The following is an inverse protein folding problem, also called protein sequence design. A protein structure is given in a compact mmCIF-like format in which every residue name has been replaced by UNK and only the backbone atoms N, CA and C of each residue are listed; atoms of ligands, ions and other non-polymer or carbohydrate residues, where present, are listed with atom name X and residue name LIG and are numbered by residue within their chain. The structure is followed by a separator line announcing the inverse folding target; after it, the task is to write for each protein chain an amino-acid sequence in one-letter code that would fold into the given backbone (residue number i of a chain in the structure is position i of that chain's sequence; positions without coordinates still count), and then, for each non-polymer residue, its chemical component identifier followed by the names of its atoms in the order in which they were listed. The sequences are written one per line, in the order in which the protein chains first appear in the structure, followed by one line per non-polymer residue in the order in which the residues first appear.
data_IF_153937620750
#
_entry.id   IF_153937620750
#
_cell.length_a   1.000
_cell.length_b   1.000
_cell.length_c   1.000
_cell.angle_alpha   90.00
_cell.angle_beta   90.00
_cell.angle_gamma   90.00
#
_symmetry.space_group_name_H-M   'P 1'
#
loop_
_entity.id
_entity.type
_entity.pdbx_description
1 polymer ?
#
# COMPACT_ATOMS: atom_id res chain seq x y z
N UNK A 1 28.58 10.29 -0.58
CA UNK A 1 28.56 10.36 0.42
C UNK A 1 27.86 8.73 1.34
N UNK A 2 28.76 7.43 1.05
CA UNK A 2 27.71 6.18 1.15
C UNK A 2 27.65 6.18 2.76
N UNK A 3 26.38 6.38 3.35
CA UNK A 3 25.77 5.93 4.46
C UNK A 3 26.12 5.08 5.01
N UNK A 4 26.68 3.52 4.29
CA UNK A 4 26.62 2.57 4.54
C UNK A 4 27.89 2.69 5.55
N UNK A 5 29.07 3.10 5.08
CA UNK A 5 30.28 3.59 5.59
C UNK A 5 30.48 4.17 7.06
N UNK A 6 29.31 4.74 7.46
CA UNK A 6 29.33 6.07 8.45
C UNK A 6 28.51 5.61 9.78
N UNK A 7 27.15 4.58 9.25
CA UNK A 7 26.32 4.51 10.46
C UNK A 7 26.37 2.62 10.34
N UNK A 8 27.39 2.27 11.26
CA UNK A 8 27.29 0.67 11.22
C UNK A 8 25.93 0.02 11.34
N UNK A 9 25.40 -1.07 10.46
CA UNK A 9 24.24 -1.82 11.25
C UNK A 9 24.03 -2.06 12.83
N UNK A 10 22.71 -1.75 12.27
CA UNK A 10 22.50 -1.75 14.39
C UNK A 10 22.89 -3.37 14.30
N UNK A 11 24.04 -3.57 15.96
CA UNK A 11 24.44 -4.59 16.58
C UNK A 11 23.21 -5.06 17.64
N UNK A 12 22.37 -5.79 16.97
CA UNK A 12 21.09 -5.61 18.35
C UNK A 12 21.86 -6.72 19.78
N UNK A 13 23.14 -6.65 20.19
CA UNK A 13 23.96 -7.81 20.84
C UNK A 13 23.92 -6.53 22.00
N UNK A 14 22.36 -6.40 22.33
CA UNK A 14 22.35 -5.82 24.12
C UNK A 14 22.28 -7.00 24.81
N UNK A 15 21.96 -7.15 25.87
CA UNK A 15 21.75 -8.16 27.14
C UNK A 15 20.63 -8.93 26.88
N UNK A 16 21.04 -10.37 27.00
CA UNK A 16 19.94 -10.86 26.59
C UNK A 16 18.84 -11.26 27.40
N UNK A 17 17.74 -10.90 26.73
CA UNK A 17 16.42 -10.78 26.95
C UNK A 17 15.67 -11.95 26.57
N UNK A 18 15.50 -12.70 27.51
CA UNK A 18 14.72 -13.91 27.14
C UNK A 18 12.96 -13.51 26.57
N UNK A 19 12.44 -12.71 27.17
CA UNK A 19 11.28 -12.10 26.77
C UNK A 19 11.33 -11.83 25.03
N UNK A 20 12.03 -10.87 24.86
CA UNK A 20 12.81 -10.22 23.65
C UNK A 20 12.69 -11.36 22.85
N UNK A 21 13.72 -11.82 22.98
CA UNK A 21 14.13 -13.36 21.58
C UNK A 21 12.67 -13.82 21.42
N UNK A 22 11.52 -14.19 22.64
CA UNK A 22 10.78 -14.79 22.42
C UNK A 22 9.31 -14.22 21.18
N UNK A 23 9.55 -13.13 21.69
CA UNK A 23 8.58 -12.00 20.70
C UNK A 23 9.34 -11.84 19.58
N UNK A 24 10.52 -11.52 19.30
CA UNK A 24 11.28 -11.44 17.89
C UNK A 24 10.65 -12.82 16.76
N UNK A 25 11.08 -13.70 17.64
CA UNK A 25 10.50 -15.44 17.18
C UNK A 25 8.91 -15.69 16.72
N UNK A 26 8.39 -14.80 17.81
CA UNK A 26 6.80 -15.08 16.89
C UNK A 26 6.29 -13.54 15.86
N UNK A 27 7.06 -12.77 16.32
CA UNK A 27 6.62 -11.47 15.54
C UNK A 27 7.70 -11.66 13.82
N UNK A 28 8.45 -12.35 13.67
CA UNK A 28 9.37 -12.41 12.70
C UNK A 28 9.66 -11.28 12.18
N UNK A 29 10.04 -10.38 13.18
CA UNK A 29 10.71 -8.84 12.75
C UNK A 29 11.68 -8.89 12.02
N UNK A 30 12.39 -9.66 12.11
CA UNK A 30 14.10 -9.40 11.34
C UNK A 30 13.39 -9.47 9.79
N UNK A 31 13.02 -10.66 9.53
CA UNK A 31 12.21 -10.80 8.44
C UNK A 31 11.61 -9.80 7.66
N UNK A 32 10.63 -9.23 8.74
CA UNK A 32 9.45 -8.23 8.20
C UNK A 32 10.19 -7.12 7.94
N UNK A 33 11.50 -6.39 8.49
CA UNK A 33 12.52 -5.43 8.40
C UNK A 33 12.82 -5.53 7.14
N UNK A 34 13.51 -6.84 7.00
CA UNK A 34 14.41 -7.15 5.58
C UNK A 34 13.28 -6.86 4.22
N UNK A 35 12.83 -7.41 4.32
CA UNK A 35 11.43 -7.48 3.51
C UNK A 35 10.77 -6.29 2.87
N UNK A 36 10.79 -5.18 3.86
CA UNK A 36 10.00 -3.64 3.84
C UNK A 36 11.35 -2.81 3.43
N UNK A 37 12.81 -2.99 3.53
CA UNK A 37 14.34 -2.89 2.80
C UNK A 37 14.13 -3.14 1.61
N UNK A 38 14.14 -4.15 1.15
CA UNK A 38 13.91 -4.98 -0.22
C UNK A 38 12.92 -4.58 -0.88
N UNK A 39 11.47 -4.44 -0.67
CA UNK A 39 10.75 -3.16 -1.19
C UNK A 39 10.86 -1.74 -1.32
N UNK A 40 11.18 -1.30 -0.27
CA UNK A 40 11.73 0.32 -0.71
C UNK A 40 12.84 0.39 -1.54
N UNK A 41 13.87 -0.91 -2.38
CA UNK A 41 14.61 -0.89 -3.00
C UNK A 41 14.14 -0.47 -4.40
N UNK A 42 13.28 -1.35 -4.55
CA UNK A 42 12.14 -1.18 -5.60
C UNK A 42 11.30 -0.33 -5.83
N UNK A 43 10.93 0.02 -4.94
CA UNK A 43 10.51 1.43 -5.05
C UNK A 43 11.09 2.75 -5.08
N UNK A 44 12.65 3.01 -4.95
CA UNK A 44 13.40 3.50 -5.07
C UNK A 44 13.88 3.43 -6.76
N UNK A 45 14.38 1.99 -7.01
CA UNK A 45 14.74 2.22 -8.58
C UNK A 45 13.64 2.40 -9.42
N UNK A 46 12.71 2.45 -9.45
CA UNK A 46 11.50 2.94 -10.10
C UNK A 46 11.12 4.19 -10.00
N UNK A 47 11.34 5.24 -9.08
CA UNK A 47 11.43 6.26 -9.19
C UNK A 47 12.55 6.60 -9.78
N UNK A 48 13.90 6.19 -10.05
CA UNK A 48 15.05 6.37 -10.69
C UNK A 48 14.73 6.71 -12.32
N UNK A 49 14.42 5.27 -12.18
CA UNK A 49 13.90 5.19 -13.81
C UNK A 49 12.83 5.60 -14.57
N UNK A 50 11.92 6.24 -13.63
CA UNK A 50 10.72 6.70 -14.49
C UNK A 50 11.49 8.23 -14.49
N UNK A 51 12.24 8.91 -13.41
CA UNK A 51 12.64 9.91 -13.85
C UNK A 51 13.82 10.21 -15.08
N UNK A 52 14.13 9.26 -14.92
CA UNK A 52 15.33 9.02 -16.31
C UNK A 52 14.52 9.52 -17.82
N UNK A 53 13.39 8.15 -17.53
CA UNK A 53 12.62 8.87 -18.92
C UNK A 53 11.76 9.71 -19.00
N UNK A 54 11.60 10.11 -18.04
CA UNK A 54 10.26 11.31 -17.90
C UNK A 54 11.26 12.69 -18.64
N UNK A 55 12.41 12.76 -18.34
CA UNK A 55 13.45 14.36 -18.42
C UNK A 55 13.98 13.82 -20.12
N UNK A 56 14.31 12.31 -20.73
CA UNK A 56 14.43 12.21 -21.87
C UNK A 56 13.79 12.37 -22.94
N UNK A 57 12.25 11.67 -23.12
CA UNK A 57 11.58 11.76 -24.21
C UNK A 57 10.20 11.68 -23.89
N UNK A 58 9.81 11.26 -22.38
CA UNK A 58 8.40 11.02 -22.46
C UNK A 58 7.58 10.09 -23.44
N UNK A 59 7.99 9.00 -23.85
CA UNK A 59 8.18 8.11 -24.66
C UNK A 59 6.58 7.36 -23.94
N UNK A 60 5.64 6.86 -24.33
CA UNK A 60 4.84 5.98 -23.77
C UNK A 60 4.61 5.11 -23.90
N UNK A 61 5.59 4.57 -24.85
CA UNK A 61 6.18 3.08 -24.79
C UNK A 61 7.29 2.49 -23.83
N UNK A 62 7.87 3.63 -23.74
CA UNK A 62 9.02 3.67 -22.70
C UNK A 62 8.39 3.43 -21.01
N UNK A 63 7.77 4.38 -20.78
CA UNK A 63 7.14 4.58 -19.77
C UNK A 63 6.37 2.67 -19.27
N UNK A 64 5.64 2.57 -20.19
CA UNK A 64 5.13 1.37 -20.29
C UNK A 64 5.95 -0.18 -19.65
N UNK A 65 6.88 -0.14 -20.87
CA UNK A 65 8.21 -0.69 -20.24
C UNK A 65 8.65 -1.05 -19.09
N UNK A 66 8.84 0.15 -18.40
CA UNK A 66 9.45 0.51 -17.29
C UNK A 66 8.47 0.23 -15.83
N UNK A 67 7.09 0.49 -16.41
CA UNK A 67 6.44 0.12 -15.57
C UNK A 67 5.83 -1.24 -15.19
N UNK A 68 5.89 -1.85 -16.66
CA UNK A 68 5.71 -3.82 -16.54
C UNK A 68 7.25 -4.22 -16.07
N UNK A 69 8.68 -3.80 -16.44
CA UNK A 69 9.30 -4.39 -15.54
C UNK A 69 9.81 -4.46 -14.10
N UNK A 70 9.49 -3.25 -13.54
CA UNK A 70 8.97 -3.38 -12.13
C UNK A 70 8.02 -4.01 -10.99
N UNK A 71 6.69 -3.61 -12.00
CA UNK A 71 5.66 -5.20 -11.80
C UNK A 71 6.10 -6.16 -11.67
N UNK A 72 6.78 -6.41 -12.27
CA UNK A 72 7.21 -7.94 -12.43
C UNK A 72 8.42 -8.39 -11.32
N UNK A 73 9.17 -7.20 -11.02
CA UNK A 73 10.52 -7.29 -9.64
C UNK A 73 9.33 -7.42 -8.81
N UNK A 74 8.36 -6.36 -8.66
CA UNK A 74 7.44 -6.44 -7.39
C UNK A 74 6.52 -7.86 -7.22
N UNK A 75 6.28 -8.09 -8.30
CA UNK A 75 5.54 -9.83 -7.82
C UNK A 75 6.79 -10.94 -7.86
N UNK A 76 7.60 -10.73 -7.85
CA UNK A 76 8.78 -11.78 -7.53
C UNK A 76 9.40 -10.99 -6.34
N UNK A 77 9.61 -10.34 -5.68
CA UNK A 77 9.46 -9.62 -4.05
C UNK A 77 8.64 -10.48 -3.47
N UNK A 78 6.94 -10.68 -3.53
CA UNK A 78 6.23 -11.18 -2.90
C UNK A 78 6.06 -12.72 -3.01
N UNK A 79 6.74 -13.47 -4.25
CA UNK A 79 6.65 -14.65 -4.07
C UNK A 79 8.01 -15.25 -3.65
N UNK A 80 8.86 -14.45 -3.46
CA UNK A 80 10.20 -14.93 -2.64
C UNK A 80 10.06 -14.38 -1.16
N UNK A 81 8.94 -13.91 -0.37
CA UNK A 81 8.84 -14.02 0.97
C UNK A 81 8.80 -15.13 1.48
N UNK A 82 9.22 -14.48 2.95
CA UNK A 82 9.33 -16.19 4.14
C UNK A 82 7.93 -16.26 4.17
N UNK A 83 7.52 -17.92 4.43
CA UNK A 83 6.16 -18.35 4.57
C UNK A 83 4.91 -17.50 5.55
N UNK A 84 5.83 -16.82 7.07
CA UNK A 84 5.09 -16.13 7.66
C UNK A 84 4.87 -15.06 7.39
N UNK A 85 5.03 -14.29 6.09
CA UNK A 85 4.74 -12.74 5.88
C UNK A 85 4.53 -13.40 4.04
N UNK A 86 4.31 -14.63 3.43
CA UNK A 86 3.09 -14.66 2.44
C UNK A 86 1.88 -14.05 2.77
N UNK A 87 0.87 -14.09 1.85
CA UNK A 87 -0.29 -13.68 2.19
C UNK A 87 -0.80 -13.68 0.36
N UNK A 88 -2.10 -14.38 0.83
CA UNK A 88 -3.32 -14.44 -0.66
C UNK A 88 -4.11 -13.02 -0.70
N UNK A 89 -4.14 -12.79 -1.96
CA UNK A 89 -4.98 -11.48 -2.09
C UNK A 89 -6.82 -12.13 -1.95
N UNK A 90 -6.61 -13.10 -2.41
CA UNK A 90 -8.23 -14.32 -2.47
C UNK A 90 -8.84 -13.73 -0.99
N UNK A 91 -8.06 -13.98 -0.13
CA UNK A 91 -8.62 -13.78 1.16
C UNK A 91 -8.73 -12.45 1.79
N UNK A 92 -9.94 -12.15 1.39
CA UNK A 92 -10.23 -10.89 2.30
C UNK A 92 -9.52 -10.44 3.39
N UNK A 93 -8.85 -9.48 3.98
CA UNK A 93 -8.22 -8.96 5.14
C UNK A 93 -9.64 -8.87 6.24
N UNK A 94 -10.57 -9.14 5.93
CA UNK A 94 -11.49 -8.43 6.48
C UNK A 94 -12.59 -9.79 6.72
N UNK A 95 -12.79 -9.99 7.64
CA UNK A 95 -14.67 -11.01 7.94
C UNK A 95 -15.10 -9.95 9.36
N UNK A 96 -16.05 -9.72 8.51
CA UNK A 96 -16.68 -8.96 9.70
C UNK A 96 -16.66 -7.36 10.44
N UNK A 97 -15.12 -6.39 9.68
CA UNK A 97 -14.89 -5.50 9.88
C UNK A 97 -13.29 -6.15 10.63
N UNK A 98 -12.71 -7.26 11.03
CA UNK A 98 -11.96 -7.51 11.88
C UNK A 98 -10.62 -8.35 11.21
N UNK A 99 -9.81 -7.92 10.95
CA UNK A 99 -8.62 -8.56 10.56
C UNK A 99 -8.54 -9.82 10.76
N UNK A 100 -8.25 -10.77 9.79
CA UNK A 100 -8.30 -12.16 9.46
C UNK A 100 -7.05 -13.08 10.28
N UNK A 101 -6.10 -11.79 10.22
CA UNK A 101 -4.48 -12.19 10.13
C UNK A 101 -4.19 -13.43 10.99
N UNK A 102 -4.54 -14.04 11.48
CA UNK A 102 -4.03 -15.07 12.65
C UNK A 102 -5.07 -16.72 12.78
N UNK A 103 -4.22 -17.60 12.51
CA UNK A 103 -5.03 -19.23 12.37
C UNK A 103 -5.15 -19.20 14.19
N UNK A 104 -5.66 -20.03 14.55
CA UNK A 104 -6.50 -20.53 15.92
C UNK A 104 -6.92 -19.70 17.03
N UNK A 105 -7.83 -19.59 17.79
CA UNK A 105 -8.50 -19.15 18.55
C UNK A 105 -8.70 -19.86 19.92
N UNK A 106 -7.63 -20.50 19.97
CA UNK A 106 -7.23 -21.87 20.31
C UNK A 106 -6.79 -21.63 22.21
N UNK A 107 -5.97 -19.92 21.86
CA UNK A 107 -5.48 -19.80 22.98
C UNK A 107 -5.72 -18.74 23.93
N UNK A 108 -7.03 -18.67 24.31
CA UNK A 108 -7.23 -17.24 25.43
C UNK A 108 -6.70 -16.41 26.28
N UNK A 109 -4.86 -16.69 26.26
CA UNK A 109 -4.24 -16.04 26.78
C UNK A 109 -3.83 -14.71 26.38
N UNK A 110 -3.64 -13.31 27.37
CA UNK A 110 -3.42 -12.30 27.31
C UNK A 110 -2.11 -12.02 26.24
N UNK A 111 -1.42 -12.84 27.02
CA UNK A 111 0.25 -12.53 26.44
C UNK A 111 -0.12 -13.65 24.69
N UNK A 112 -0.38 -14.03 24.33
CA UNK A 112 -1.18 -14.47 23.21
C UNK A 112 -2.25 -13.59 22.35
N UNK A 113 -2.70 -13.04 23.07
CA UNK A 113 -3.35 -11.99 22.48
C UNK A 113 -2.90 -10.88 21.80
N UNK A 114 -1.83 -10.29 22.75
CA UNK A 114 -0.69 -9.30 22.55
C UNK A 114 0.43 -9.59 21.61
N UNK A 115 0.53 -10.99 21.65
CA UNK A 115 1.57 -11.05 20.39
C UNK A 115 1.05 -11.89 19.08
N UNK A 116 -0.40 -11.90 18.87
CA UNK A 116 -1.06 -11.94 17.60
C UNK A 116 -1.22 -10.84 16.85
N UNK A 117 -1.84 -9.74 18.11
CA UNK A 117 -1.80 -8.26 17.71
C UNK A 117 -1.10 -7.55 16.84
N UNK A 118 0.33 -7.56 17.16
CA UNK A 118 1.75 -7.23 16.88
C UNK A 118 2.36 -7.57 15.64
N UNK A 119 1.85 -9.44 15.69
CA UNK A 119 1.90 -9.73 13.68
C UNK A 119 1.18 -9.45 13.03
N UNK A 120 -0.06 -9.28 13.76
CA UNK A 120 -1.32 -8.87 12.59
C UNK A 120 -1.01 -7.35 12.11
N UNK A 121 -0.53 -6.45 12.93
CA UNK A 121 -0.14 -5.09 12.63
C UNK A 121 1.14 -5.23 11.79
N UNK A 122 2.07 -6.09 11.91
CA UNK A 122 3.33 -5.72 10.78
C UNK A 122 3.02 -6.29 9.53
N UNK A 123 1.99 -7.69 9.50
CA UNK A 123 1.29 -7.81 8.25
C UNK A 123 0.42 -6.93 7.63
N UNK A 124 -0.58 -6.30 8.33
CA UNK A 124 -1.14 -5.32 7.84
C UNK A 124 -0.32 -3.91 7.17
N UNK A 125 0.71 -3.80 7.78
CA UNK A 125 1.75 -2.64 7.23
C UNK A 125 2.56 -3.22 6.11
N UNK A 126 2.92 -4.45 6.18
CA UNK A 126 3.82 -4.84 4.83
C UNK A 126 2.91 -4.91 3.65
N UNK A 127 1.85 -5.44 3.65
CA UNK A 127 0.81 -5.51 2.98
C UNK A 127 0.61 -4.23 2.29
N UNK A 128 0.20 -3.53 3.20
CA UNK A 128 -0.17 -1.72 2.85
C UNK A 128 1.25 -1.12 1.95
N UNK A 129 2.29 -1.56 2.36
CA UNK A 129 3.35 -0.83 1.63
C UNK A 129 3.55 -1.36 0.50
N UNK A 130 3.41 -2.78 0.06
CA UNK A 130 3.16 -3.64 -0.70
C UNK A 130 2.25 -3.08 -2.03
N UNK A 131 0.84 -2.93 -1.43
CA UNK A 131 -0.42 -2.09 -2.41
C UNK A 131 0.23 -0.78 -2.90
N UNK A 132 0.72 0.46 -2.24
CA UNK A 132 1.05 1.07 -1.97
C UNK A 132 1.94 1.14 -3.08
N UNK A 133 3.08 0.32 -2.92
CA UNK A 133 4.45 0.41 -4.08
C UNK A 133 3.86 -0.01 -5.25
N UNK A 134 2.59 -1.08 -6.13
CA UNK A 134 2.00 -1.75 -6.67
C UNK A 134 0.98 -0.35 -7.79
N UNK A 135 0.35 0.32 -6.69
CA UNK A 135 -0.58 1.54 -6.73
C UNK A 135 0.55 2.45 -7.34
N UNK A 136 1.70 3.06 -7.03
CA UNK A 136 2.87 3.96 -7.58
C UNK A 136 3.31 3.22 -8.79
N UNK A 137 3.99 2.09 -8.93
CA UNK A 137 4.25 1.87 -9.94
C UNK A 137 3.51 1.87 -11.34
N UNK A 138 2.28 1.50 -11.18
CA UNK A 138 1.07 1.60 -12.52
C UNK A 138 0.70 2.89 -12.40
N UNK A 139 0.54 4.06 -11.34
CA UNK A 139 -0.18 5.17 -11.75
C UNK A 139 0.28 5.93 -12.98
N UNK A 140 1.07 5.78 -13.61
CA UNK A 140 2.23 6.66 -15.26
C UNK A 140 1.37 5.65 -16.38
N UNK A 141 0.33 4.66 -16.24
CA UNK A 141 -0.40 3.84 -16.75
C UNK A 141 -1.53 4.84 -16.45
N UNK A 142 -2.20 5.13 -15.56
CA UNK A 142 -3.31 5.99 -15.92
C UNK A 142 -3.48 7.38 -16.44
N UNK A 143 -2.11 7.96 -16.66
CA UNK A 143 -1.61 9.17 -16.78
C UNK A 143 -1.59 9.02 -18.39
N UNK A 144 -1.31 7.79 -18.58
CA UNK A 144 -1.06 7.53 -20.47
C UNK A 144 -2.46 7.15 -20.67
N UNK A 145 -3.36 7.02 -20.44
CA UNK A 145 -4.65 6.56 -20.72
C UNK A 145 -5.74 8.20 -20.40
N UNK A 146 -5.15 8.96 -19.97
CA UNK A 146 -6.22 10.12 -19.96
C UNK A 146 -5.50 11.24 -20.87
N UNK A 147 -3.86 11.14 -21.19
CA UNK A 147 -3.49 11.70 -22.22
C UNK A 147 -2.78 10.99 -23.33
N UNK A 148 -3.25 9.97 -23.52
CA UNK A 148 -2.42 9.44 -24.74
C UNK A 148 -3.68 8.34 -25.42
N UNK A 149 -4.94 8.55 -25.22
CA UNK A 149 -5.74 7.10 -25.41
C UNK A 149 -5.98 6.36 -26.67
N UNK A 150 -5.13 7.22 -27.41
CA UNK A 150 -4.81 6.15 -28.88
C UNK A 150 -3.75 5.22 -29.00
N UNK A 151 -2.89 5.49 -27.84
CA UNK A 151 -1.81 5.09 -27.54
C UNK A 151 -1.86 3.41 -26.61
N UNK A 152 -2.68 3.31 -25.95
CA UNK A 152 -3.22 1.87 -25.11
C UNK A 152 -3.21 0.92 -25.88
N UNK A 153 -2.28 -0.05 -24.79
CA UNK A 153 -2.07 -1.14 -25.38
C UNK A 153 -3.25 -2.35 -24.38
N UNK A 154 -3.77 -3.41 -24.49
CA UNK A 154 -4.38 -4.38 -23.84
C UNK A 154 -3.55 -4.19 -22.23
N UNK A 155 -2.13 -4.58 -22.33
CA UNK A 155 -1.27 -4.30 -21.28
C UNK A 155 -1.14 -3.27 -20.31
N UNK A 156 -1.38 -2.23 -20.82
CA UNK A 156 -1.65 -0.92 -19.95
C UNK A 156 -2.88 -0.74 -19.51
N UNK A 157 -4.33 -1.62 -19.79
CA UNK A 157 -5.61 -1.30 -19.57
C UNK A 157 -5.26 -2.80 -18.42
N UNK A 158 -4.73 -3.67 -18.26
CA UNK A 158 -4.67 -4.64 -17.15
C UNK A 158 -3.97 -4.10 -16.13
N UNK A 159 -2.71 -3.36 -16.73
CA UNK A 159 -1.93 -2.74 -15.27
C UNK A 159 -2.61 -1.28 -14.78
N UNK A 160 -3.95 -0.52 -15.46
CA UNK A 160 -4.22 0.24 -14.85
C UNK A 160 -5.77 -0.05 -14.01
N UNK A 161 -5.91 -1.49 -14.33
CA UNK A 161 -6.84 -2.36 -13.29
C UNK A 161 -6.09 -2.50 -12.19
N UNK A 162 -4.84 -3.11 -12.38
CA UNK A 162 -3.96 -3.54 -11.04
C UNK A 162 -3.69 -1.90 -10.32
N UNK A 163 -3.85 -0.74 -10.85
CA UNK A 163 -3.24 0.39 -9.78
C UNK A 163 -4.61 0.39 -9.45
N UNK A 164 -5.61 0.53 -9.91
CA UNK A 164 -7.48 0.81 -9.24
C UNK A 164 -7.13 -0.20 -8.10
N UNK A 165 -7.07 -1.56 -8.36
CA UNK A 165 -7.25 -2.18 -7.15
C UNK A 165 -6.19 -2.45 -6.00
N UNK A 166 -4.99 -1.83 -6.55
CA UNK A 166 -4.20 -1.57 -5.29
C UNK A 166 -4.58 -0.58 -4.38
N UNK A 167 -5.32 0.55 -5.02
CA UNK A 167 -5.83 1.85 -4.10
C UNK A 167 -6.86 1.03 -3.08
N UNK A 168 -7.67 -0.14 -3.95
CA UNK A 168 -8.69 -0.49 -2.81
C UNK A 168 -8.45 -1.27 -1.42
N UNK A 169 -7.16 -2.20 -1.76
CA UNK A 169 -6.32 -2.92 -0.64
C UNK A 169 -4.78 -2.21 0.05
N UNK A 170 -5.80 -1.63 1.25
CA UNK A 170 -5.17 -1.11 2.17
C UNK A 170 -5.43 -1.37 3.62
N UNK A 171 -5.09 -2.84 4.24
CA UNK A 171 -4.94 -3.49 5.19
C UNK A 171 -5.14 -2.68 6.59
N UNK A 172 -4.31 -1.92 6.85
CA UNK A 172 -3.92 -0.88 7.71
C UNK A 172 -4.95 0.68 8.15
N UNK A 173 -5.70 0.91 7.03
CA UNK A 173 -6.74 1.45 6.81
C UNK A 173 -8.18 0.72 7.69
N UNK A 174 -8.60 -0.51 7.65
CA UNK A 174 -9.29 -0.99 8.16
C UNK A 174 -9.16 -2.13 9.84
N UNK A 175 -8.12 -1.51 9.72
CA UNK A 175 -7.78 -2.24 11.35
C UNK A 175 -7.84 -1.39 12.58
N UNK A 176 -7.61 -0.37 12.23
CA UNK A 176 -8.01 1.26 12.97
C UNK A 176 -9.10 1.45 13.38
N UNK A 177 -10.11 1.39 14.15
CA UNK A 177 -11.20 1.98 14.40
C UNK A 177 -10.70 2.79 15.26
N UNK A 178 -11.36 4.13 15.09
CA UNK A 178 -11.76 5.06 15.68
C UNK A 178 -10.63 5.59 16.38
N UNK A 179 -10.69 6.00 17.44
CA UNK A 179 -9.74 7.08 17.97
C UNK A 179 -8.03 6.61 18.08
N UNK A 180 -7.93 5.18 17.69
CA UNK A 180 -6.56 4.74 17.53
C UNK A 180 -5.74 5.11 16.10
N UNK A 181 -6.70 5.39 15.28
CA UNK A 181 -6.14 6.60 13.71
C UNK A 181 -4.31 7.19 14.11
N UNK A 182 -5.12 7.98 14.93
CA UNK A 182 -4.00 9.29 15.79
C UNK A 182 -2.39 8.38 16.46
N UNK A 183 -2.83 7.24 16.22
CA UNK A 183 -1.22 6.57 16.26
C UNK A 183 -0.30 5.82 14.97
N UNK A 184 -1.40 6.11 14.01
CA UNK A 184 -0.57 5.90 12.83
C UNK A 184 0.64 7.07 12.55
N UNK A 185 1.76 6.62 11.91
CA UNK A 185 2.77 7.30 11.94
C UNK A 185 2.55 8.26 10.91
N UNK A 186 2.89 9.81 10.84
CA UNK A 186 3.18 10.36 9.89
C UNK A 186 1.86 10.62 8.88
N UNK A 187 1.14 11.66 9.73
CA UNK A 187 -0.62 11.69 9.35
C UNK A 187 -0.47 12.38 7.93
N UNK A 188 0.14 13.06 7.55
CA UNK A 188 0.26 13.71 6.23
C UNK A 188 0.21 12.98 4.86
N UNK A 189 1.14 11.75 4.68
CA UNK A 189 1.22 11.33 4.32
C UNK A 189 -0.20 10.19 3.88
N UNK A 190 -0.56 9.62 5.03
CA UNK A 190 -1.78 9.15 4.84
C UNK A 190 -3.15 9.65 4.27
N UNK A 191 -3.26 11.17 4.97
CA UNK A 191 -3.88 12.41 4.28
C UNK A 191 -4.20 12.51 2.89
N UNK A 192 -2.58 12.62 2.16
CA UNK A 192 -2.33 13.14 1.20
C UNK A 192 -2.73 11.90 -0.09
N UNK A 193 -2.34 10.56 0.34
CA UNK A 193 -2.75 9.50 -0.35
C UNK A 193 -4.64 9.12 -0.48
N UNK A 194 -4.69 9.58 0.65
CA UNK A 194 -6.87 8.78 0.58
C UNK A 194 -7.29 9.99 -0.27
N UNK A 195 -6.32 11.37 -0.46
CA UNK A 195 -7.27 12.45 -0.92
C UNK A 195 -7.10 11.58 -2.65
N UNK A 196 -5.27 11.63 -2.32
CA UNK A 196 -4.92 11.03 -3.80
C UNK A 196 -5.76 10.39 -4.86
N UNK A 197 -6.23 9.13 -3.82
CA UNK A 197 -7.02 8.08 -4.26
C UNK A 197 -8.38 8.30 -4.83
N UNK A 198 -9.32 9.27 -4.02
CA UNK A 198 -10.51 9.64 -3.83
C UNK A 198 -10.51 10.46 -5.54
N UNK A 199 -9.27 11.03 -5.78
CA UNK A 199 -9.28 12.02 -6.94
C UNK A 199 -8.96 11.09 -8.42
N UNK A 200 -8.66 9.92 -8.06
CA UNK A 200 -8.62 8.99 -9.23
C UNK A 200 -9.59 8.63 -9.16
N UNK A 201 -10.37 7.99 -8.33
CA UNK A 201 -11.92 7.36 -8.77
C UNK A 201 -12.59 8.63 -9.13
N UNK A 202 -12.66 9.69 -8.18
CA UNK A 202 -13.27 10.40 -9.22
C UNK A 202 -13.20 10.97 -10.96
N UNK A 203 -11.65 10.80 -10.92
CA UNK A 203 -11.83 10.84 -12.59
C UNK A 203 -11.68 9.73 -13.42
N UNK A 204 -12.00 8.03 -12.92
CA UNK A 204 -12.83 7.04 -13.48
C UNK A 204 -14.49 7.61 -13.89
N UNK A 205 -15.16 8.30 -12.88
CA UNK A 205 -16.57 8.66 -13.41
C UNK A 205 -16.30 9.36 -14.57
N UNK A 206 -15.65 10.79 -14.55
CA UNK A 206 -15.13 11.37 -15.73
C UNK A 206 -14.93 10.86 -16.96
N UNK A 207 -14.44 10.29 -17.10
CA UNK A 207 -13.39 9.85 -18.16
C UNK A 207 -14.21 8.52 -18.81
N UNK A 208 -14.83 7.99 -20.05
CA UNK A 208 -15.53 7.23 -20.40
C UNK A 208 -14.10 5.47 -20.78
N UNK A 209 -13.42 5.95 -21.06
CA UNK A 209 -12.48 4.92 -21.27
C UNK A 209 -11.92 4.14 -19.52
N UNK A 210 -11.58 5.32 -18.61
CA UNK A 210 -11.18 4.71 -17.10
C UNK A 210 -12.54 4.22 -16.46
N UNK A 211 -13.60 5.21 -16.55
CA UNK A 211 -14.92 4.26 -16.16
C UNK A 211 -15.01 2.72 -16.91
N UNK A 212 -14.82 2.38 -18.22
CA UNK A 212 -15.12 0.86 -18.44
C UNK A 212 -14.56 0.65 -17.94
N UNK A 213 -12.70 0.50 -17.98
CA UNK A 213 -11.79 -0.24 -17.05
C UNK A 213 -12.38 -0.94 -15.84
N UNK A 214 -12.47 0.51 -14.70
CA UNK A 214 -13.18 0.43 -13.60
C UNK A 214 -14.26 -0.87 -13.63
N UNK A 215 -15.66 -0.43 -14.40
CA UNK A 215 -17.13 -1.37 -14.57
C UNK A 215 -16.26 -2.88 -14.85
N UNK A 216 -15.69 -3.56 -15.70
CA UNK A 216 -15.18 -4.55 -16.25
C UNK A 216 -14.48 -5.01 -15.18
N UNK A 217 -13.55 -4.96 -14.20
CA UNK A 217 -12.04 -5.08 -13.40
C UNK A 217 -12.43 -5.45 -12.22
N UNK A 218 -13.38 -4.41 -11.53
CA UNK A 218 -13.59 -3.86 -9.80
C UNK A 218 -15.34 -3.97 -9.59
N UNK A 219 -15.42 -4.34 -8.55
CA UNK A 219 -16.69 -4.43 -7.83
C UNK A 219 -17.29 -2.99 -7.21
N UNK A 220 -18.25 -2.45 -7.29
CA UNK A 220 -18.07 -1.02 -7.09
C UNK A 220 -19.14 -1.45 -5.96
N UNK A 221 -19.41 -2.50 -5.26
CA UNK A 221 -19.58 -2.48 -3.69
C UNK A 221 -18.56 -2.55 -3.11
N UNK A 222 -17.28 -3.19 -3.45
CA UNK A 222 -15.82 -3.14 -2.34
C UNK A 222 -15.33 -1.17 -2.66
N UNK A 223 -14.92 -0.57 -4.05
CA UNK A 223 -14.78 0.51 -4.60
C UNK A 223 -16.25 1.68 -3.52
N UNK A 224 -17.07 1.29 -3.23
CA UNK A 224 -17.72 2.34 -2.27
C UNK A 224 -17.33 2.58 -0.60
N UNK A 225 -16.62 1.37 -0.10
CA UNK A 225 -16.89 0.88 1.07
C UNK A 225 -15.46 1.41 1.28
N UNK A 226 -14.28 1.13 0.49
CA UNK A 226 -13.15 1.54 0.39
C UNK A 226 -13.20 3.32 0.45
N UNK A 227 -13.61 3.93 -0.44
CA UNK A 227 -13.79 5.30 -0.49
C UNK A 227 -14.31 5.54 0.78
N UNK A 228 -15.34 4.96 1.33
CA UNK A 228 -15.92 5.50 2.86
C UNK A 228 -15.13 5.31 3.89
N UNK A 229 -14.32 4.43 4.04
CA UNK A 229 -13.50 4.57 4.73
C UNK A 229 -12.43 5.59 4.41
N UNK A 230 -12.01 6.17 3.53
CA UNK A 230 -10.65 6.72 3.59
C UNK A 230 -11.48 8.22 3.56
N UNK A 231 -12.46 8.74 3.00
CA UNK A 231 -13.34 9.82 3.06
C UNK A 231 -13.60 10.12 5.05
N UNK A 232 -14.41 8.60 5.77
CA UNK A 232 -14.44 8.68 7.19
C UNK A 232 -13.00 9.33 7.65
N UNK A 233 -11.80 8.63 7.64
CA UNK A 233 -10.56 8.98 8.35
C UNK A 233 -10.53 10.26 8.08
N UNK A 234 -10.08 10.66 6.93
CA UNK A 234 -9.54 12.09 6.41
C UNK A 234 -10.56 13.06 7.43
N UNK A 235 -11.94 12.97 7.75
CA UNK A 235 -12.53 13.47 8.76
C UNK A 235 -12.49 13.73 10.19
N UNK A 236 -11.95 11.92 10.52
CA UNK A 236 -11.02 12.28 11.77
C UNK A 236 -9.83 13.06 11.82
N UNK A 237 -8.69 12.77 11.09
CA UNK A 237 -7.31 13.38 11.15
C UNK A 237 -7.82 14.59 10.83
N UNK A 238 -9.04 15.76 10.48
CA UNK A 238 -9.32 16.96 10.02
C UNK A 238 -8.46 17.79 11.30
N UNK A 239 -8.89 17.66 12.47
CA UNK A 239 -8.55 17.83 14.28
C UNK A 239 -7.40 18.26 14.56
N UNK A 240 -6.17 17.30 13.76
CA UNK A 240 -4.91 17.04 14.12
C UNK A 240 -3.77 17.54 12.76
N UNK A 241 -4.14 17.16 11.47
CA UNK A 241 -3.53 17.59 10.52
C UNK A 241 -4.01 18.50 9.72
N UNK A 242 -2.98 19.89 9.37
CA UNK A 242 -3.76 20.33 8.52
C UNK A 242 -3.92 19.77 7.14
N UNK A 243 -3.48 19.29 6.64
CA UNK A 243 -3.35 18.73 5.25
C UNK A 243 -5.19 17.93 5.50
N UNK A 244 -5.21 17.14 6.35
CA UNK A 244 -6.30 16.19 6.43
C UNK A 244 -7.59 17.64 6.65
N UNK A 245 -7.45 18.46 7.08
CA UNK A 245 -8.48 19.62 7.35
C UNK A 245 -8.59 20.44 6.10
N UNK A 246 -7.96 20.55 5.24
CA UNK A 246 -7.80 20.83 3.52
C UNK A 246 -8.24 19.66 2.66
N UNK A 247 -7.65 18.60 2.73
CA UNK A 247 -8.25 17.61 2.01
C UNK A 247 -9.97 17.43 2.69
N UNK A 248 -10.41 17.48 3.27
CA UNK A 248 -11.96 17.37 3.82
C UNK A 248 -12.82 18.55 2.98
N UNK A 249 -12.44 19.79 2.75
CA UNK A 249 -12.79 20.74 2.18
C UNK A 249 -12.96 20.22 0.48
N UNK A 250 -11.77 19.34 0.32
CA UNK A 250 -12.19 18.76 -1.37
C UNK A 250 -12.55 17.34 -1.53
N UNK A 251 -12.82 17.22 -0.59
CA UNK A 251 -14.13 15.58 -0.53
C UNK A 251 -14.98 16.30 -0.45
N UNK A 252 -15.70 16.97 0.37
CA UNK A 252 -16.90 17.59 0.48
C UNK A 252 -17.49 18.24 -1.00
N UNK A 253 -16.56 18.68 -2.06
CA UNK A 253 -17.33 19.06 -3.40
C UNK A 253 -17.15 17.56 -4.51
N UNK A 254 -16.38 16.07 -4.58
CA UNK A 254 -16.22 15.22 -4.82
C UNK A 254 -17.59 14.62 -4.89
#
# INVERSE_FOLDING_TARGET
MDLKQIVPLPTFSGSFCYLGQQLDHVSNFEQHYAALIALRRICRAFHEAMNHETSHSANPKAISSVVQYHANQLERWKSILPPALQWDDARSALVDGELLFGSDISDKSEEAARRKYVRDVQTALLRTRYYYAQYMIYRPLMYKVLHFPKNITTDDVYGVSCCLKSCLNWPLLIVAPGKQKLLLPYLFYWSQNFLGILLVFYCTQMSPLLGSIRKGFLDEGDIQKSLDIMAASIQEMKKTDQMASWSSLVVDLL
#
